data_IF_205669225035
#
_entry.id   IF_205669225035
#
_cell.length_a   1.000
_cell.length_b   1.000
_cell.length_c   1.000
_cell.angle_alpha   90.00
_cell.angle_beta   90.00
_cell.angle_gamma   90.00
#
_symmetry.space_group_name_H-M   'P 1'
#
loop_
_entity.id
_entity.type
_entity.pdbx_description
1 polymer ?
#
# COMPACT_ATOMS: atom_id res chain seq x y z
N UNK A 1 -5.69 0.54 -2.34
CA UNK A 1 -4.27 1.87 -2.07
C UNK A 1 -4.01 2.02 -3.70
N UNK A 2 -3.87 1.47 -5.17
CA UNK A 2 -3.33 2.13 -6.51
C UNK A 2 -4.17 3.20 -6.44
N UNK A 3 -5.42 3.54 -6.59
CA UNK A 3 -5.86 4.94 -6.90
C UNK A 3 -5.31 5.87 -6.06
N UNK A 4 -5.02 5.73 -4.48
CA UNK A 4 -4.38 6.78 -3.89
C UNK A 4 -2.89 6.82 -3.96
N UNK A 5 -2.36 5.68 -4.16
CA UNK A 5 -0.76 5.73 -5.08
C UNK A 5 -0.70 6.97 -5.77
N UNK A 6 -1.43 6.67 -6.85
CA UNK A 6 -1.82 7.33 -8.22
C UNK A 6 -1.57 9.08 -7.61
N UNK A 7 -2.52 9.13 -6.80
CA UNK A 7 -2.80 10.80 -6.52
C UNK A 7 -1.81 11.39 -5.32
N UNK A 8 -0.90 10.37 -4.40
CA UNK A 8 -0.08 10.74 -4.25
C UNK A 8 1.16 11.28 -4.85
N UNK A 9 1.20 10.60 -6.31
CA UNK A 9 2.20 10.85 -6.92
C UNK A 9 2.62 11.67 -8.06
N UNK A 10 0.82 12.01 -8.01
CA UNK A 10 0.31 13.54 -8.84
C UNK A 10 0.34 14.74 -7.95
N UNK A 11 -0.01 14.58 -6.59
CA UNK A 11 0.43 15.38 -5.73
C UNK A 11 1.90 16.04 -6.00
N UNK A 12 3.05 15.13 -5.72
CA UNK A 12 4.53 15.20 -5.51
C UNK A 12 5.12 15.61 -6.90
N UNK A 13 4.23 15.11 -7.92
CA UNK A 13 5.00 15.42 -9.06
C UNK A 13 4.15 16.79 -9.71
N UNK A 14 3.62 17.40 -9.08
CA UNK A 14 2.92 18.83 -9.16
C UNK A 14 4.19 19.93 -9.95
N UNK A 15 3.76 20.77 -10.94
CA UNK A 15 4.95 21.12 -11.99
C UNK A 15 4.78 22.73 -11.08
N UNK A 16 3.93 23.35 -10.70
CA UNK A 16 4.09 24.54 -9.77
C UNK A 16 5.03 24.53 -8.43
N UNK A 17 5.46 23.11 -8.07
CA UNK A 17 6.31 23.00 -6.76
C UNK A 17 5.65 23.68 -5.65
N UNK A 18 4.07 23.36 -5.48
CA UNK A 18 4.00 23.99 -3.95
C UNK A 18 4.24 23.35 -3.27
N UNK A 19 4.31 24.67 -1.97
CA UNK A 19 5.20 23.72 -0.73
C UNK A 19 5.01 22.20 -0.30
N UNK A 20 3.49 21.98 -0.38
CA UNK A 20 3.05 20.43 0.12
C UNK A 20 4.01 19.70 -1.03
N UNK A 21 3.91 19.81 -1.76
CA UNK A 21 4.74 19.13 -3.18
C UNK A 21 6.42 18.70 -3.07
N UNK A 22 6.33 19.97 -2.36
CA UNK A 22 8.51 19.61 -2.25
C UNK A 22 8.59 19.59 -0.83
N UNK A 23 7.93 19.31 0.01
CA UNK A 23 7.63 18.14 1.62
C UNK A 23 7.68 17.42 1.07
N UNK A 24 6.35 16.57 0.37
CA UNK A 24 6.42 15.00 -0.13
C UNK A 24 7.33 15.09 -0.65
N UNK A 25 8.39 15.42 -1.31
CA UNK A 25 9.25 15.19 -2.27
C UNK A 25 10.69 14.65 -1.17
N UNK A 26 10.83 15.27 -0.17
CA UNK A 26 11.64 15.12 0.93
C UNK A 26 11.93 13.56 1.58
N UNK A 27 10.45 12.66 1.78
CA UNK A 27 10.53 11.20 1.87
C UNK A 27 10.14 10.47 0.89
N UNK A 28 11.36 9.77 0.68
CA UNK A 28 10.98 8.20 -0.19
C UNK A 28 10.01 7.35 -0.09
N UNK A 29 9.12 7.72 0.13
CA UNK A 29 7.62 7.04 0.15
C UNK A 29 7.57 5.55 -0.58
N UNK A 30 7.82 4.42 0.15
CA UNK A 30 8.06 2.59 -0.43
C UNK A 30 6.88 2.40 -1.23
N UNK A 31 5.61 2.78 -0.70
CA UNK A 31 4.60 2.71 -1.63
C UNK A 31 4.21 3.32 -2.96
N UNK A 32 5.13 4.36 -3.01
CA UNK A 32 4.82 5.27 -4.47
C UNK A 32 6.01 4.89 -5.19
N UNK A 33 6.85 3.58 -5.03
CA UNK A 33 7.69 2.87 -5.79
C UNK A 33 6.91 2.63 -7.08
N UNK A 34 7.71 2.14 -8.33
CA UNK A 34 7.23 1.69 -9.56
C UNK A 34 6.71 0.11 -9.47
N UNK A 35 7.35 -0.45 -8.76
CA UNK A 35 7.84 -2.11 -8.15
C UNK A 35 6.04 -2.19 -7.10
N UNK A 36 5.94 -1.48 -6.37
CA UNK A 36 4.47 -1.79 -5.48
C UNK A 36 3.48 -1.03 -6.43
N UNK A 37 3.51 -0.01 -6.98
CA UNK A 37 2.14 0.38 -7.11
C UNK A 37 1.49 -0.64 -9.02
N UNK A 38 2.86 -1.19 -9.54
CA UNK A 38 2.36 -2.48 -10.53
C UNK A 38 1.76 -3.55 -9.91
N UNK A 39 2.95 -4.21 -8.95
CA UNK A 39 2.29 -5.13 -7.85
C UNK A 39 0.28 -4.95 -7.63
N UNK A 40 0.25 -3.36 -6.98
CA UNK A 40 -1.21 -3.32 -6.88
C UNK A 40 -1.60 -3.25 -8.25
N UNK A 41 -1.32 -2.46 -8.86
CA UNK A 41 -2.26 -3.10 -10.48
C UNK A 41 -2.48 -4.20 -10.87
N UNK A 42 -1.64 -5.11 -10.98
CA UNK A 42 -1.69 -6.38 -11.08
C UNK A 42 -2.80 -6.97 -10.15
N UNK A 43 -2.35 -6.98 -9.03
CA UNK A 43 -3.89 -7.63 -7.78
C UNK A 43 -5.42 -7.42 -8.60
N UNK A 44 -5.07 -5.75 -8.72
CA UNK A 44 -6.40 -5.30 -8.62
C UNK A 44 -6.87 -5.92 -10.31
N UNK A 45 -6.13 -5.63 -11.35
CA UNK A 45 -6.57 -6.64 -12.56
C UNK A 45 -7.32 -7.95 -12.09
N UNK A 46 -5.89 -8.69 -11.82
CA UNK A 46 -6.55 -9.82 -11.72
C UNK A 46 -8.06 -10.12 -10.97
N UNK A 47 -8.32 -9.11 -9.55
CA UNK A 47 -9.52 -9.38 -9.06
C UNK A 47 -10.21 -8.91 -10.21
N UNK A 48 -10.32 -8.08 -11.00
CA UNK A 48 -11.16 -7.51 -12.03
C UNK A 48 -11.56 -8.55 -13.15
N UNK A 49 -10.48 -9.28 -13.26
CA UNK A 49 -10.67 -10.54 -14.62
C UNK A 49 -11.44 -12.25 -13.62
N UNK A 50 -11.70 -12.22 -12.81
CA UNK A 50 -12.06 -12.91 -11.68
C UNK A 50 -13.23 -13.86 -12.27
N UNK A 51 -14.27 -13.17 -12.26
CA UNK A 51 -15.43 -13.68 -13.06
C UNK A 51 -15.22 -14.39 -14.30
N UNK A 52 -14.43 -13.84 -15.28
CA UNK A 52 -14.07 -14.23 -16.45
C UNK A 52 -12.92 -15.69 -16.62
N UNK A 53 -11.92 -15.56 -15.39
CA UNK A 53 -11.31 -16.74 -14.88
C UNK A 53 -12.08 -18.00 -14.78
N UNK A 54 -13.34 -17.64 -13.89
CA UNK A 54 -13.98 -19.10 -13.40
C UNK A 54 -14.93 -19.56 -14.74
N UNK A 55 -15.23 -18.51 -15.39
CA UNK A 55 -16.48 -18.73 -17.08
C UNK A 55 -15.22 -19.46 -17.84
N UNK A 56 -14.23 -19.13 -17.64
CA UNK A 56 -13.35 -19.78 -18.82
C UNK A 56 -12.54 -21.31 -18.08
N UNK A 57 -13.02 -21.40 -16.83
CA UNK A 57 -12.78 -22.87 -16.55
C UNK A 57 -10.87 -22.84 -15.65
N UNK A 58 -10.17 -21.30 -15.76
CA UNK A 58 -9.07 -21.11 -15.25
C UNK A 58 -9.07 -21.22 -13.82
N UNK A 59 -10.13 -21.02 -12.95
CA UNK A 59 -10.37 -21.25 -11.58
C UNK A 59 -11.64 -22.13 -11.17
N UNK A 60 -11.24 -23.21 -10.69
CA UNK A 60 -12.41 -23.99 -10.24
C UNK A 60 -13.52 -23.28 -9.06
N UNK A 61 -14.86 -23.84 -9.21
CA UNK A 61 -15.89 -23.59 -8.23
C UNK A 61 -15.26 -23.91 -6.81
N UNK A 62 -15.53 -23.37 -6.06
CA UNK A 62 -14.75 -23.10 -4.80
C UNK A 62 -13.61 -22.98 -4.31
N UNK A 63 -12.88 -22.71 -5.59
CA UNK A 63 -10.94 -22.70 -5.37
C UNK A 63 -10.99 -21.63 -4.47
N UNK A 64 -9.74 -21.42 -3.95
CA UNK A 64 -9.87 -20.19 -2.61
C UNK A 64 -8.61 -19.28 -3.59
N UNK A 65 -9.41 -18.25 -4.48
CA UNK A 65 -8.70 -17.46 -5.25
C UNK A 65 -7.85 -16.30 -4.37
N UNK A 66 -8.06 -15.95 -2.89
CA UNK A 66 -7.71 -15.16 -2.33
C UNK A 66 -6.76 -15.00 -1.57
N UNK A 67 -6.95 -16.14 -0.53
CA UNK A 67 -7.01 -16.47 0.83
C UNK A 67 -6.07 -18.23 0.50
N UNK A 68 -4.89 -18.44 0.98
CA UNK A 68 -4.42 -19.94 1.26
C UNK A 68 -3.92 -19.75 2.76
N UNK A 69 -4.25 -21.15 2.58
CA UNK A 69 -4.00 -21.66 4.01
C UNK A 69 -2.70 -22.30 4.26
N UNK A 70 -1.49 -21.77 3.65
CA UNK A 70 -0.49 -22.18 3.44
C UNK A 70 0.74 -21.27 4.02
N UNK A 71 0.35 -20.44 4.85
CA UNK A 71 1.40 -19.92 6.33
C UNK A 71 1.65 -21.06 6.75
N UNK A 72 2.89 -20.40 7.71
CA UNK A 72 3.41 -20.73 8.85
C UNK A 72 2.54 -21.77 9.98
N UNK A 73 2.39 -23.06 10.04
CA UNK A 73 2.10 -23.39 11.36
C UNK A 73 2.26 -23.29 12.77
N UNK A 74 1.44 -23.01 13.26
CA UNK A 74 1.49 -22.16 15.02
C UNK A 74 0.99 -23.28 15.90
N UNK A 75 1.52 -23.36 17.01
CA UNK A 75 0.87 -24.53 17.97
C UNK A 75 -0.78 -23.96 18.16
N UNK A 76 -1.12 -24.98 18.07
CA UNK A 76 -2.73 -24.79 18.89
C UNK A 76 -3.42 -24.18 20.27
N UNK A 77 -4.20 -23.12 20.40
CA UNK A 77 -3.79 -22.26 21.89
C UNK A 77 -3.97 -23.50 23.10
N UNK A 78 -5.23 -24.55 22.87
CA UNK A 78 -5.67 -24.61 23.42
C UNK A 78 -5.76 -26.39 23.65
N UNK A 79 -4.81 -27.16 22.06
CA UNK A 79 -4.76 -28.90 21.70
C UNK A 79 -2.85 -28.97 22.29
N UNK A 80 -2.87 -29.42 22.86
CA UNK A 80 -1.12 -30.04 22.98
C UNK A 80 -0.71 -31.00 21.99
N UNK A 81 0.54 -30.95 21.42
CA UNK A 81 0.90 -31.55 19.96
C UNK A 81 -0.02 -31.34 18.66
N UNK A 82 -0.88 -30.31 18.98
CA UNK A 82 -1.97 -29.94 17.40
C UNK A 82 -1.07 -28.36 17.56
N UNK A 83 -0.98 -28.23 15.48
CA UNK A 83 -0.88 -26.80 14.73
C UNK A 83 -2.00 -26.42 14.54
N UNK A 84 -2.20 -25.01 14.05
CA UNK A 84 -2.94 -24.74 13.03
C UNK A 84 -1.87 -23.77 12.12
N UNK A 85 -2.62 -24.12 10.66
CA UNK A 85 -2.22 -23.56 9.56
C UNK A 85 -2.77 -21.64 9.33
N UNK A 86 -1.94 -20.85 8.98
CA UNK A 86 -2.10 -19.42 9.36
C UNK A 86 -2.57 -19.18 7.80
N UNK A 87 -3.06 -17.64 7.46
CA UNK A 87 -3.29 -17.00 6.82
C UNK A 87 -2.26 -16.10 6.64
N UNK A 88 -1.21 -16.16 5.62
CA UNK A 88 -0.01 -14.99 6.26
C UNK A 88 -0.17 -14.02 4.72
N UNK A 89 -0.62 -14.50 3.80
CA UNK A 89 -0.45 -13.60 2.66
C UNK A 89 -1.76 -13.60 1.77
N UNK A 90 -1.75 -12.44 0.54
CA UNK A 90 -3.02 -12.54 0.10
C UNK A 90 -2.17 -13.35 -1.68
N UNK A 91 -3.70 -14.26 -1.90
CA UNK A 91 -2.87 -14.95 -3.45
C UNK A 91 -4.18 -14.48 -4.29
N UNK A 92 -3.85 -14.45 -5.34
CA UNK A 92 -4.50 -14.23 -6.72
C UNK A 92 -3.76 -13.94 -7.70
N UNK A 93 -4.38 -15.56 -8.06
CA UNK A 93 -3.79 -16.32 -9.47
C UNK A 93 -2.50 -16.66 -9.05
N UNK A 94 -1.22 -15.86 -10.15
CA UNK A 94 -0.37 -16.18 -9.26
C UNK A 94 0.63 -15.46 -8.74
N UNK A 95 0.06 -14.42 -8.06
CA UNK A 95 0.32 -13.19 -7.62
C UNK A 95 0.52 -13.28 -5.73
N UNK A 96 1.19 -13.38 -5.24
CA UNK A 96 1.31 -13.39 -3.71
C UNK A 96 1.64 -11.78 -3.29
N UNK A 97 0.93 -11.72 -1.80
CA UNK A 97 1.23 -10.15 -1.25
C UNK A 97 1.51 -10.72 0.41
N UNK A 98 2.69 -11.40 1.34
CA UNK A 98 1.92 -11.26 2.69
C UNK A 98 1.65 -10.20 3.08
N UNK A 99 0.69 -10.33 4.23
CA UNK A 99 -0.07 -9.33 4.75
C UNK A 99 0.83 -8.33 5.85
N UNK A 100 2.01 -8.68 6.29
CA UNK A 100 2.53 -8.11 6.99
C UNK A 100 3.57 -6.88 6.17
N UNK A 101 3.91 -6.94 4.55
CA UNK A 101 4.51 -6.33 3.91
C UNK A 101 2.86 -5.48 3.65
N UNK A 102 2.01 -5.74 3.36
CA UNK A 102 0.79 -5.01 3.43
C UNK A 102 0.31 -4.36 4.38
N UNK A 103 0.52 -4.29 5.28
CA UNK A 103 -0.01 -3.63 7.06
C UNK A 103 1.40 -2.25 6.88
N UNK A 104 2.79 -3.03 6.97
CA UNK A 104 3.73 -2.10 6.69
C UNK A 104 3.16 -0.85 5.49
N UNK A 105 3.07 -1.05 4.06
CA UNK A 105 2.37 0.09 2.88
C UNK A 105 1.57 0.70 3.68
N UNK A 106 0.10 0.17 4.49
CA UNK A 106 -0.53 0.63 4.72
C UNK A 106 -0.62 1.61 5.80
N UNK A 107 0.26 1.42 6.94
CA UNK A 107 0.65 2.69 7.99
C UNK A 107 1.80 3.33 7.05
N UNK A 108 2.79 3.37 5.98
CA UNK A 108 3.17 4.36 5.74
C UNK A 108 1.81 4.84 4.56
N UNK A 109 1.03 4.48 4.33
CA UNK A 109 -0.01 5.75 3.66
C UNK A 109 -0.73 6.69 4.80
N UNK A 110 -0.68 6.01 5.56
CA UNK A 110 -1.54 6.63 6.86
C UNK A 110 -0.71 7.89 7.60
N UNK A 111 0.72 7.88 7.77
CA UNK A 111 1.52 8.81 7.88
C UNK A 111 1.62 9.50 7.39
N UNK A 112 1.82 9.08 5.59
CA UNK A 112 1.56 10.69 4.40
C UNK A 112 0.40 11.11 4.84
N UNK A 113 -0.70 10.59 4.89
CA UNK A 113 -2.20 11.05 5.03
C UNK A 113 -2.06 12.16 5.54
N UNK A 114 -1.71 12.04 7.45
CA UNK A 114 -1.41 12.52 8.13
C UNK A 114 -0.73 13.87 8.08
N UNK A 115 0.48 13.64 7.58
CA UNK A 115 1.25 15.03 7.12
C UNK A 115 0.86 15.94 5.99
N UNK A 116 -0.05 14.83 5.08
CA UNK A 116 -1.05 15.92 3.86
C UNK A 116 -2.09 17.09 4.94
N UNK A 117 -2.41 15.89 5.97
CA UNK A 117 -3.56 16.74 6.54
C UNK A 117 -3.24 18.03 7.51
N UNK A 118 -2.03 17.67 7.95
CA UNK A 118 -1.16 18.50 9.39
C UNK A 118 -0.35 19.93 8.44
N UNK A 119 -0.21 19.54 7.02
CA UNK A 119 0.51 20.77 6.15
C UNK A 119 -0.25 22.17 6.43
N UNK A 120 0.49 22.77 6.81
CA UNK A 120 0.00 24.45 6.94
C UNK A 120 1.54 25.06 6.57
N UNK A 121 0.87 25.85 4.92
CA UNK A 121 2.08 26.49 4.10
C UNK A 121 2.75 27.74 4.81
N UNK A 122 1.82 28.43 6.28
CA UNK A 122 2.49 29.57 6.80
C UNK A 122 3.44 29.20 7.84
N UNK A 123 3.97 28.35 8.14
CA UNK A 123 4.82 28.59 9.99
C UNK A 123 6.32 28.60 9.68
N UNK A 124 7.04 29.00 8.55
CA UNK A 124 7.94 30.18 8.72
C UNK A 124 8.28 31.00 7.48
N UNK A 125 8.20 31.83 7.32
CA UNK A 125 9.14 33.10 6.45
C UNK A 125 8.69 34.37 7.15
N UNK A 126 8.60 34.63 8.40
CA UNK A 126 8.58 36.31 8.36
C UNK A 126 9.58 37.13 9.45
N UNK A 127 10.99 36.52 9.33
CA UNK A 127 12.11 37.36 10.16
C UNK A 127 12.76 37.64 9.03
N UNK A 128 12.90 38.55 8.30
CA UNK A 128 14.01 39.37 7.86
C UNK A 128 13.62 40.64 7.69
N UNK A 129 13.94 41.07 9.00
CA UNK A 129 14.30 42.46 9.31
C UNK A 129 15.32 42.86 9.66
N UNK A 130 15.57 43.74 8.41
CA UNK A 130 16.99 44.70 7.94
C UNK A 130 17.63 44.60 9.59
N UNK A 131 18.80 44.76 9.92
CA UNK A 131 19.60 45.76 10.73
C UNK A 131 19.67 47.08 9.87
N UNK A 132 19.51 48.06 10.47
CA UNK A 132 19.47 49.54 9.95
C UNK A 132 20.27 49.69 10.67
N UNK A 133 21.96 50.15 10.06
CA UNK A 133 22.90 50.98 10.62
C UNK A 133 22.45 52.14 10.17
#
# INVERSE_FOLDING_TARGET
MYRATNCFRRLRRDRQQDPLSQELNVEKASFATDLVAARFRTIRNEIHHLEEMVMDGRIADGQPFALKADGPEVPHPTEPNQTIKTIDRLVIGTREMRFAELATLLKEMASVAVRIAEFRPNSSSGTHGRGAA
#
